data_IF_223195916855
#
_entry.id   IF_223195916855
#
_cell.length_a   1.000
_cell.length_b   1.000
_cell.length_c   1.000
_cell.angle_alpha   90.00
_cell.angle_beta   90.00
_cell.angle_gamma   90.00
#
_symmetry.space_group_name_H-M   'P 1'
#
loop_
_entity.id
_entity.type
_entity.pdbx_description
1 polymer ?
#
# COMPACT_ATOMS: atom_id res chain seq x y z
N UNK A 1 -50.43 -3.10 -23.35
CA UNK A 1 -51.39 -4.05 -22.48
C UNK A 1 -50.72 -5.03 -22.65
N UNK A 2 -49.61 -5.30 -21.86
CA UNK A 2 -48.63 -6.80 -21.56
C UNK A 2 -49.67 -7.74 -20.40
N UNK A 3 -50.24 -9.01 -20.69
CA UNK A 3 -51.27 -9.93 -19.94
C UNK A 3 -50.22 -10.45 -18.87
N UNK A 4 -50.99 -10.11 -17.95
CA UNK A 4 -50.95 -10.73 -16.58
C UNK A 4 -50.33 -12.52 -16.75
N UNK A 5 -50.43 -13.01 -17.75
CA UNK A 5 -49.96 -14.40 -17.85
C UNK A 5 -48.57 -14.69 -18.25
N UNK A 6 -47.55 -13.51 -18.90
CA UNK A 6 -46.74 -13.64 -18.45
C UNK A 6 -45.77 -13.41 -17.04
N UNK A 7 -46.06 -12.59 -16.18
CA UNK A 7 -45.73 -12.69 -15.00
C UNK A 7 -45.55 -14.32 -14.17
N UNK A 8 -46.36 -14.95 -14.70
CA UNK A 8 -46.21 -15.96 -13.53
C UNK A 8 -45.61 -17.26 -14.37
N UNK A 9 -44.81 -16.96 -15.43
CA UNK A 9 -44.06 -17.96 -15.80
C UNK A 9 -42.64 -17.59 -15.52
N UNK A 10 -42.29 -16.48 -15.33
CA UNK A 10 -40.65 -15.94 -15.19
C UNK A 10 -40.74 -16.16 -13.42
N UNK A 11 -41.86 -16.02 -12.60
CA UNK A 11 -41.97 -16.80 -11.29
C UNK A 11 -41.17 -18.71 -11.30
N UNK A 12 -42.01 -19.29 -12.12
CA UNK A 12 -42.03 -20.56 -11.97
C UNK A 12 -40.18 -20.91 -12.33
N UNK A 13 -39.61 -20.33 -13.32
CA UNK A 13 -38.24 -20.27 -13.95
C UNK A 13 -37.72 -20.20 -12.83
N UNK A 14 -37.60 -18.81 -12.37
CA UNK A 14 -36.47 -18.59 -10.83
C UNK A 14 -36.66 -19.89 -9.99
N UNK A 15 -38.22 -20.17 -9.55
CA UNK A 15 -38.13 -21.43 -8.41
C UNK A 15 -37.12 -22.65 -8.29
N UNK A 16 -37.28 -22.80 -9.95
CA UNK A 16 -36.38 -23.90 -10.75
C UNK A 16 -35.11 -24.15 -10.36
N UNK A 17 -34.68 -22.82 -10.73
CA UNK A 17 -33.21 -22.62 -11.30
C UNK A 17 -32.31 -22.73 -9.68
N UNK A 18 -33.24 -22.24 -8.71
CA UNK A 18 -32.98 -21.78 -7.32
C UNK A 18 -33.24 -23.43 -6.12
N UNK A 19 -33.88 -24.36 -6.93
CA UNK A 19 -33.91 -25.33 -6.45
C UNK A 19 -32.85 -26.51 -6.89
N UNK A 20 -32.74 -26.50 -8.23
CA UNK A 20 -31.31 -27.38 -8.62
C UNK A 20 -30.26 -26.79 -8.16
N UNK A 21 -29.46 -25.46 -8.20
CA UNK A 21 -28.33 -24.96 -7.44
C UNK A 21 -28.12 -25.45 -6.25
N UNK A 22 -29.29 -25.41 -5.36
CA UNK A 22 -29.30 -26.15 -3.54
C UNK A 22 -29.02 -27.57 -4.03
N UNK A 23 -29.70 -28.27 -4.53
CA UNK A 23 -29.16 -29.85 -5.15
C UNK A 23 -27.86 -29.91 -5.41
N UNK A 24 -27.09 -29.04 -6.28
CA UNK A 24 -25.53 -29.01 -6.83
C UNK A 24 -24.79 -29.09 -5.52
N UNK A 25 -25.33 -28.06 -4.25
CA UNK A 25 -24.36 -27.93 -3.59
C UNK A 25 -24.43 -28.90 -2.55
N UNK A 26 -25.71 -30.05 -2.51
CA UNK A 26 -25.20 -30.71 -1.16
C UNK A 26 -24.90 -32.06 -1.73
N UNK A 27 -25.09 -32.20 -3.22
CA UNK A 27 -23.98 -33.20 -3.10
C UNK A 27 -22.32 -32.99 -3.40
N UNK A 28 -21.84 -32.05 -3.36
CA UNK A 28 -20.14 -31.27 -3.24
C UNK A 28 -19.97 -31.58 -1.66
N UNK A 29 -20.97 -31.90 -0.92
CA UNK A 29 -20.10 -32.24 0.56
C UNK A 29 -20.24 -33.47 0.86
N UNK A 30 -20.82 -34.46 0.09
CA UNK A 30 -20.66 -36.09 0.34
C UNK A 30 -19.71 -37.04 -0.31
N UNK A 31 -18.65 -36.68 -1.17
CA UNK A 31 -17.73 -37.54 -1.35
C UNK A 31 -16.06 -36.61 -0.85
N UNK A 32 -16.21 -36.89 0.50
CA UNK A 32 -14.84 -37.01 1.15
C UNK A 32 -14.75 -38.22 2.11
N UNK A 33 -15.14 -39.18 1.89
CA UNK A 33 -14.80 -40.17 2.89
C UNK A 33 -14.87 -41.22 1.49
N UNK A 34 -14.05 -42.54 2.36
CA UNK A 34 -13.79 -43.52 1.52
C UNK A 34 -12.68 -43.76 0.24
N UNK A 35 -11.26 -43.24 0.82
CA UNK A 35 -9.67 -44.05 0.19
C UNK A 35 -9.23 -43.80 1.44
N UNK A 36 -9.40 -44.94 2.20
CA UNK A 36 -8.25 -45.32 2.92
C UNK A 36 -6.55 -46.03 2.35
N UNK A 37 -5.70 -45.42 2.07
CA UNK A 37 -4.65 -46.32 1.22
C UNK A 37 -3.83 -46.98 2.62
N UNK A 38 -3.51 -48.19 2.87
CA UNK A 38 -2.68 -49.07 3.30
C UNK A 38 -2.20 -48.88 4.44
N UNK A 39 -2.06 -48.58 5.84
CA UNK A 39 -0.81 -48.60 6.43
C UNK A 39 0.34 -49.43 6.56
N UNK A 40 1.39 -48.56 6.34
CA UNK A 40 2.82 -49.30 6.10
C UNK A 40 3.43 -50.03 7.53
N UNK A 41 3.38 -51.12 7.81
CA UNK A 41 4.29 -51.54 9.22
C UNK A 41 4.95 -50.38 9.95
N UNK A 42 4.53 -49.93 10.92
CA UNK A 42 4.90 -49.13 11.95
C UNK A 42 6.52 -48.84 12.64
N UNK A 43 7.49 -48.01 11.87
CA UNK A 43 8.71 -48.16 12.22
C UNK A 43 8.78 -48.33 14.01
N UNK A 44 9.24 -48.91 15.09
CA UNK A 44 9.73 -48.61 16.23
C UNK A 44 10.05 -47.51 16.73
N UNK A 45 9.10 -47.20 17.68
CA UNK A 45 9.17 -45.42 18.18
C UNK A 45 10.50 -45.23 18.27
N UNK A 46 11.35 -44.77 17.85
CA UNK A 46 12.47 -43.65 18.41
C UNK A 46 11.84 -42.24 18.91
N UNK A 47 12.31 -42.66 20.35
CA UNK A 47 12.29 -40.75 20.78
C UNK A 47 12.24 -39.93 20.47
N UNK A 48 11.80 -38.49 20.00
CA UNK A 48 12.04 -37.91 19.40
C UNK A 48 13.51 -36.67 20.02
N UNK A 49 14.10 -37.23 18.55
CA UNK A 49 15.68 -36.07 18.85
C UNK A 49 14.68 -34.43 18.36
N UNK A 50 14.40 -33.94 19.98
CA UNK A 50 14.34 -32.71 19.96
C UNK A 50 15.62 -32.11 19.13
N UNK A 51 15.81 -31.62 17.96
CA UNK A 51 16.64 -30.68 17.61
C UNK A 51 16.00 -29.45 16.91
N UNK A 52 15.85 -28.30 17.60
CA UNK A 52 15.71 -27.29 17.43
C UNK A 52 17.05 -26.81 16.32
N UNK A 53 17.19 -26.85 14.97
CA UNK A 53 17.75 -26.09 13.97
C UNK A 53 17.90 -25.02 13.59
N UNK A 54 18.73 -23.49 13.83
CA UNK A 54 18.24 -22.42 13.75
C UNK A 54 19.81 -21.84 13.65
N UNK A 55 20.50 -21.81 12.39
CA UNK A 55 21.89 -20.86 12.60
C UNK A 55 22.81 -21.88 11.73
N UNK A 56 23.97 -21.88 11.22
CA UNK A 56 25.25 -22.74 10.62
C UNK A 56 25.70 -23.75 11.85
N UNK A 57 24.90 -24.55 11.69
CA UNK A 57 25.13 -25.85 12.98
C UNK A 57 26.53 -26.75 12.54
N UNK A 58 27.51 -27.07 12.95
CA UNK A 58 27.85 -28.07 12.31
C UNK A 58 28.22 -28.72 13.68
N UNK A 59 27.68 -29.85 13.73
CA UNK A 59 27.58 -31.07 14.73
C UNK A 59 28.00 -32.28 14.27
N UNK A 60 29.36 -32.31 14.75
CA UNK A 60 30.31 -33.87 14.10
C UNK A 60 30.83 -34.14 16.07
N UNK A 61 29.88 -35.03 16.50
CA UNK A 61 30.62 -35.69 17.36
C UNK A 61 29.01 -36.48 18.50
N UNK A 62 29.18 -37.19 19.43
CA UNK A 62 28.56 -37.40 20.44
C UNK A 62 28.98 -36.31 21.27
N UNK A 63 28.29 -36.18 22.23
CA UNK A 63 28.54 -34.63 23.40
C UNK A 63 29.10 -33.61 22.99
N UNK A 64 28.40 -32.95 21.95
CA UNK A 64 28.50 -31.18 21.56
C UNK A 64 27.54 -30.79 22.36
N UNK A 65 28.00 -29.27 23.38
CA UNK A 65 27.87 -28.06 23.48
C UNK A 65 27.55 -27.45 22.53
N UNK A 66 26.36 -26.93 22.32
CA UNK A 66 25.98 -26.01 20.81
C UNK A 66 26.33 -24.63 20.89
N UNK A 67 27.22 -23.97 20.71
CA UNK A 67 27.67 -22.92 20.76
C UNK A 67 26.79 -21.78 19.72
N UNK A 68 25.90 -21.87 19.43
CA UNK A 68 25.00 -20.69 18.93
C UNK A 68 25.21 -19.48 19.19
N UNK A 69 25.86 -18.87 17.76
CA UNK A 69 25.92 -17.56 17.59
C UNK A 69 24.20 -16.70 17.86
N UNK A 70 24.14 -15.91 18.43
CA UNK A 70 22.98 -14.86 17.93
C UNK A 70 22.41 -15.02 16.89
N UNK A 71 21.52 -15.02 15.96
CA UNK A 71 21.22 -15.06 14.47
C UNK A 71 21.37 -13.30 14.56
N UNK A 72 21.79 -12.97 12.90
CA UNK A 72 21.53 -11.45 12.78
C UNK A 72 20.40 -11.05 13.36
N UNK A 73 20.43 -9.54 13.69
CA UNK A 73 19.36 -8.71 13.50
C UNK A 73 18.64 -8.45 13.44
N UNK A 74 17.13 -8.15 13.67
CA UNK A 74 15.77 -7.29 12.37
C UNK A 74 16.82 -6.63 12.01
N UNK A 75 16.76 -6.16 10.29
CA UNK A 75 17.04 -5.49 9.38
C UNK A 75 15.88 -4.12 10.02
N UNK A 76 15.82 -3.17 9.73
CA UNK A 76 15.12 -1.93 10.09
C UNK A 76 14.58 -2.04 8.47
N UNK A 77 13.28 -1.78 8.65
CA UNK A 77 12.32 -1.17 7.52
C UNK A 77 11.51 0.24 7.54
N UNK A 78 12.27 1.26 7.30
CA UNK A 78 11.39 2.35 7.77
C UNK A 78 10.46 3.03 6.64
N UNK A 79 8.93 3.15 6.87
CA UNK A 79 8.59 4.08 5.92
C UNK A 79 8.73 5.38 6.28
N UNK A 80 9.16 6.47 5.74
CA UNK A 80 8.98 7.72 5.95
C UNK A 80 8.32 7.92 4.58
N UNK A 81 7.21 9.62 4.62
CA UNK A 81 6.92 10.43 4.29
C UNK A 81 7.60 11.11 3.18
N UNK A 82 7.70 10.98 1.55
CA UNK A 82 8.09 12.46 1.25
C UNK A 82 7.16 12.92 0.11
N UNK A 83 7.31 14.51 0.50
CA UNK A 83 6.43 14.96 -0.44
C UNK A 83 6.92 16.11 -1.19
N UNK A 84 6.39 15.58 -2.73
CA UNK A 84 6.96 16.73 -3.30
C UNK A 84 5.84 17.80 -3.93
N UNK A 85 4.63 17.74 -3.74
CA UNK A 85 3.19 18.06 -4.12
C UNK A 85 2.76 19.56 -3.64
N UNK A 86 2.64 20.64 -4.27
CA UNK A 86 2.20 22.01 -4.07
C UNK A 86 0.42 21.92 -3.90
N UNK A 87 -0.16 20.81 -4.47
CA UNK A 87 -1.38 21.37 -4.45
C UNK A 87 -2.23 19.50 -3.92
N UNK A 88 -3.10 19.70 -2.95
CA UNK A 88 -4.25 18.38 -2.86
C UNK A 88 -5.60 18.72 -2.97
N UNK A 89 -6.64 18.03 -3.39
CA UNK A 89 -7.86 18.26 -3.69
C UNK A 89 -9.01 17.47 -2.02
N UNK A 90 -9.85 19.29 -2.22
CA UNK A 90 -10.72 18.86 -1.41
C UNK A 90 -12.33 18.27 -2.03
N UNK A 91 -12.79 17.30 -1.72
CA UNK A 91 -14.00 16.60 -1.98
C UNK A 91 -15.39 17.67 -1.24
N UNK A 92 -15.45 19.01 -2.04
CA UNK A 92 -16.74 20.23 -1.18
C UNK A 92 -15.77 21.17 -1.60
N UNK A 93 -17.40 22.13 -1.61
CA UNK A 93 -16.67 23.81 -1.58
C UNK A 93 -16.21 24.35 -0.28
N UNK A 94 -15.31 25.44 -0.16
CA UNK A 94 -14.40 26.36 0.50
C UNK A 94 -15.19 26.20 1.42
N UNK A 95 -16.00 26.86 1.57
CA UNK A 95 -16.82 27.00 2.62
C UNK A 95 -17.25 26.05 3.68
N UNK A 96 -17.11 24.41 2.83
CA UNK A 96 -16.77 23.60 4.04
C UNK A 96 -15.65 22.97 4.50
N UNK A 97 -14.77 23.71 4.03
CA UNK A 97 -12.89 23.46 4.36
C UNK A 97 -13.55 23.01 5.74
N UNK A 98 -13.08 21.52 6.81
CA UNK A 98 -12.50 21.37 7.88
C UNK A 98 -11.48 22.65 8.52
N UNK A 99 -12.24 22.80 9.77
CA UNK A 99 -11.05 23.86 10.52
C UNK A 99 -9.69 22.82 10.98
N UNK A 100 -8.42 23.47 10.65
CA UNK A 100 -7.16 22.74 11.34
C UNK A 100 -7.46 22.70 13.04
N UNK A 101 -6.55 21.63 13.64
CA UNK A 101 -6.73 21.67 15.15
C UNK A 101 -6.18 23.04 15.39
N UNK A 102 -6.08 23.94 16.52
CA UNK A 102 -5.45 24.94 17.00
C UNK A 102 -3.87 25.26 17.15
N UNK A 103 -3.53 24.30 17.43
CA UNK A 103 -2.03 23.22 17.28
C UNK A 103 -1.17 23.02 15.91
N UNK A 104 -1.99 23.12 15.32
CA UNK A 104 -1.62 23.11 13.99
C UNK A 104 -1.74 24.55 12.93
N UNK A 105 -2.23 25.45 13.65
CA UNK A 105 -2.32 27.12 13.01
C UNK A 105 -0.95 27.80 12.92
N UNK A 106 -0.58 28.47 12.04
CA UNK A 106 0.26 29.14 11.61
C UNK A 106 1.02 29.09 10.11
N UNK A 107 2.23 29.60 10.01
CA UNK A 107 3.13 29.08 8.80
C UNK A 107 3.86 28.24 9.04
N UNK A 108 4.30 27.38 7.56
CA UNK A 108 4.72 26.37 7.37
C UNK A 108 3.88 24.80 7.62
N UNK A 109 2.90 24.97 7.83
CA UNK A 109 2.14 23.84 7.84
C UNK A 109 2.35 22.68 7.21
N UNK A 110 2.34 22.58 5.95
CA UNK A 110 2.67 21.42 5.18
C UNK A 110 3.91 20.65 5.27
N UNK A 111 4.61 21.24 6.02
CA UNK A 111 6.25 20.60 6.72
C UNK A 111 5.65 19.95 8.10
N UNK A 112 5.01 20.15 8.66
CA UNK A 112 4.39 19.70 9.78
C UNK A 112 3.81 18.16 9.83
N UNK A 113 4.08 17.05 10.52
CA UNK A 113 4.04 15.72 10.07
C UNK A 113 2.73 15.58 10.92
N UNK A 114 2.35 16.38 11.89
CA UNK A 114 0.81 16.60 12.57
C UNK A 114 -0.32 17.23 11.61
N UNK A 115 -0.31 18.16 10.98
CA UNK A 115 -0.71 18.70 9.75
C UNK A 115 -1.19 17.42 9.10
N UNK A 116 -0.07 17.28 8.33
CA UNK A 116 -0.29 16.29 7.16
C UNK A 116 -1.06 14.94 7.57
N UNK A 117 -0.88 14.57 9.04
CA UNK A 117 -1.31 13.34 9.75
C UNK A 117 -3.14 13.90 9.39
N UNK A 118 -3.20 15.01 9.96
CA UNK A 118 -4.54 15.68 10.37
C UNK A 118 -5.30 15.90 8.93
N UNK A 119 -4.55 15.69 7.48
CA UNK A 119 -5.30 16.51 6.27
C UNK A 119 -5.56 14.93 5.52
N UNK A 120 -4.69 13.75 6.01
CA UNK A 120 -4.90 12.36 5.76
C UNK A 120 -5.92 11.50 6.47
N UNK A 121 -6.30 12.06 7.93
CA UNK A 121 -7.17 11.70 8.68
C UNK A 121 -8.23 12.36 8.38
N UNK A 122 -8.48 13.17 7.98
CA UNK A 122 -9.56 14.10 7.90
C UNK A 122 -10.29 13.64 5.94
N UNK A 123 -11.72 13.51 6.26
CA UNK A 123 -12.50 12.89 5.41
C UNK A 123 -12.52 13.97 4.07
N UNK A 124 -12.18 13.99 2.85
CA UNK A 124 -12.95 14.84 1.80
C UNK A 124 -11.21 15.35 1.11
N UNK A 125 -10.27 15.45 2.05
CA UNK A 125 -9.14 15.76 1.43
C UNK A 125 -8.30 14.47 0.63
N UNK A 126 -7.89 14.99 -0.50
CA UNK A 126 -7.51 14.13 -1.15
C UNK A 126 -6.00 14.53 -1.88
N UNK A 127 -4.54 13.73 -2.23
CA UNK A 127 -3.75 14.07 -2.22
C UNK A 127 -3.46 13.51 -3.98
N UNK A 128 -2.61 14.81 -4.68
CA UNK A 128 -2.43 14.33 -6.35
C UNK A 128 -1.91 13.05 -7.01
N UNK A 129 -0.96 12.77 -5.86
CA UNK A 129 -0.35 11.21 -5.83
C UNK A 129 0.26 10.81 -4.16
N UNK A 130 0.37 9.67 -4.70
CA UNK A 130 0.59 8.81 -3.78
C UNK A 130 2.08 8.56 -3.81
N UNK A 131 3.00 9.80 -3.45
CA UNK A 131 4.33 9.72 -3.28
C UNK A 131 4.79 9.49 -1.86
N UNK A 132 5.98 8.30 -1.67
CA UNK A 132 5.94 7.27 -0.58
C UNK A 132 7.47 7.04 -0.68
N UNK A 133 8.19 7.10 0.30
CA UNK A 133 9.70 6.89 0.45
C UNK A 133 10.17 5.73 2.08
N UNK A 134 9.76 4.35 0.97
CA UNK A 134 10.47 3.69 1.75
C UNK A 134 12.18 3.61 2.18
N UNK A 135 12.45 3.20 3.12
CA UNK A 135 14.20 3.43 3.71
C UNK A 135 14.21 1.70 4.14
N UNK A 136 15.11 1.08 3.10
CA UNK A 136 15.41 0.17 3.56
C UNK A 136 16.71 -0.18 4.10
N UNK A 137 17.39 -0.35 5.49
CA UNK A 137 18.69 -0.49 6.10
C UNK A 137 18.39 -1.62 6.98
N UNK A 138 19.54 -2.22 6.08
CA UNK A 138 20.37 -3.74 6.54
C UNK A 138 21.54 -3.62 7.45
N UNK A 139 21.61 -4.01 8.69
CA UNK A 139 23.23 -3.88 9.25
C UNK A 139 23.62 -5.17 8.86
N UNK A 140 24.87 -5.19 9.48
CA UNK A 140 25.96 -6.40 9.23
C UNK A 140 25.23 -7.57 10.26
N UNK A 141 24.97 -9.11 9.92
CA UNK A 141 25.07 -9.87 8.66
C UNK A 141 23.91 -10.16 7.40
N UNK A 142 22.27 -8.49 7.69
CA UNK A 142 21.54 -8.53 7.43
C UNK A 142 21.24 -8.87 6.10
N UNK A 143 19.81 -9.50 5.36
CA UNK A 143 19.59 -9.73 4.50
C UNK A 143 18.20 -9.00 4.14
N UNK A 144 18.18 -7.47 3.58
CA UNK A 144 16.46 -7.25 3.65
C UNK A 144 16.52 -7.00 2.15
N UNK A 145 15.37 -7.67 1.70
CA UNK A 145 14.34 -7.50 0.11
C UNK A 145 13.44 -7.08 0.30
N UNK A 146 13.22 -5.87 -0.54
CA UNK A 146 11.42 -5.81 -1.34
C UNK A 146 10.98 -6.69 -2.28
N UNK A 147 10.37 -7.84 -2.52
CA UNK A 147 9.93 -8.70 -2.89
C UNK A 147 8.55 -8.50 -3.84
N UNK A 148 7.39 -7.72 -3.16
CA UNK A 148 6.53 -7.55 -3.70
C UNK A 148 5.99 -5.84 -2.91
N UNK A 149 5.43 -4.61 -4.12
CA UNK A 149 4.73 -4.13 -3.76
C UNK A 149 3.06 -4.00 -4.40
N UNK A 150 2.50 -3.36 -3.77
CA UNK A 150 1.18 -3.65 -4.58
C UNK A 150 0.05 -2.25 -3.84
N UNK A 151 -0.99 -1.67 -4.67
CA UNK A 151 -1.36 -0.54 -4.08
C UNK A 151 -3.09 -1.55 -4.13
N UNK A 152 -3.81 -2.01 -3.20
CA UNK A 152 -5.34 -2.14 -2.27
C UNK A 152 -6.07 -1.25 -2.85
N UNK A 153 -6.56 -0.62 -4.43
CA UNK A 153 -8.02 0.24 -3.99
C UNK A 153 -9.02 -0.26 -3.28
N UNK A 154 -9.55 0.55 -2.65
CA UNK A 154 -10.93 -0.13 -1.63
C UNK A 154 -11.95 0.85 -2.03
N UNK A 155 -11.80 2.35 -2.53
CA UNK A 155 -13.12 2.57 -3.65
C UNK A 155 -12.18 3.59 -4.61
N UNK A 156 -13.00 3.62 -5.99
CA UNK A 156 -12.52 4.38 -7.34
C UNK A 156 -13.45 5.20 -7.43
N UNK A 157 -13.93 6.14 -7.58
CA UNK A 157 -14.46 7.12 -7.88
C UNK A 157 -14.44 8.17 -8.68
N UNK A 158 -14.97 8.27 -9.85
CA UNK A 158 -14.97 9.56 -11.00
C UNK A 158 -15.79 10.82 -10.37
N UNK A 159 -14.44 12.34 -10.56
CA UNK A 159 -15.18 13.28 -10.30
C UNK A 159 -14.61 14.73 -11.40
N UNK A 160 -15.21 15.39 -11.53
CA UNK A 160 -14.86 16.49 -12.49
C UNK A 160 -13.94 17.52 -10.92
N UNK A 161 -12.52 17.87 -11.92
CA UNK A 161 -11.66 19.13 -10.71
C UNK A 161 -12.87 19.93 -10.65
N UNK A 162 -13.34 20.12 -11.09
CA UNK A 162 -14.22 21.82 -10.65
C UNK A 162 -15.34 21.32 -9.76
N UNK A 163 -15.74 19.87 -9.18
CA UNK A 163 -16.42 20.02 -8.35
C UNK A 163 -15.78 19.88 -6.85
N UNK A 164 -14.65 20.20 -6.55
CA UNK A 164 -14.09 20.54 -5.43
C UNK A 164 -13.11 21.67 -5.32
N UNK A 165 -12.10 21.85 -3.87
CA UNK A 165 -11.72 22.98 -3.83
C UNK A 165 -10.40 22.22 -3.61
N UNK A 166 -9.60 23.14 -4.24
CA UNK A 166 -7.87 23.28 -4.90
C UNK A 166 -7.32 23.83 -3.22
N UNK A 167 -6.36 22.96 -2.71
CA UNK A 167 -5.43 23.19 -1.74
C UNK A 167 -4.40 23.82 -2.54
N UNK A 168 -3.66 24.87 -1.49
CA UNK A 168 -1.86 24.94 -1.84
C UNK A 168 -1.05 24.59 -0.58
N UNK A 169 -0.30 23.52 -1.13
CA UNK A 169 0.34 23.33 0.47
C UNK A 169 2.09 24.31 0.08
N UNK A 170 2.22 25.03 0.69
CA UNK A 170 3.80 24.89 0.55
C UNK A 170 5.10 24.50 1.35
N UNK A 171 5.74 23.24 0.96
CA UNK A 171 6.75 22.53 0.95
C UNK A 171 8.12 23.09 0.16
N UNK A 172 9.01 24.27 1.46
CA UNK A 172 10.28 24.46 0.57
C UNK A 172 11.41 23.71 0.10
N UNK A 173 11.60 23.60 -0.65
CA UNK A 173 12.18 22.66 -1.68
C UNK A 173 13.06 21.98 -0.96
N UNK A 174 13.28 20.26 -1.15
CA UNK A 174 13.93 19.93 -0.55
C UNK A 174 13.57 18.24 -0.77
N UNK A 175 13.77 17.58 -1.82
CA UNK A 175 13.90 16.24 -1.97
C UNK A 175 14.95 15.49 -1.79
N UNK A 176 14.39 13.99 -0.98
CA UNK A 176 15.38 12.84 -0.80
C UNK A 176 16.20 12.62 -2.50
N UNK A 177 17.09 12.43 -2.48
CA UNK A 177 18.05 11.63 -3.40
C UNK A 177 17.80 10.09 -3.39
N UNK A 178 16.51 9.42 -4.28
CA UNK A 178 16.23 8.08 -4.23
C UNK A 178 17.17 7.09 -4.80
N UNK A 179 16.82 5.92 -4.50
CA UNK A 179 18.00 4.84 -5.36
C UNK A 179 17.13 4.21 -6.13
N UNK A 180 15.96 3.81 -5.42
CA UNK A 180 14.94 2.82 -6.62
C UNK A 180 13.61 3.70 -6.92
N UNK A 181 12.97 3.48 -8.13
CA UNK A 181 11.69 3.69 -7.67
C UNK A 181 10.28 2.92 -8.51
N UNK A 182 9.26 2.87 -7.94
CA UNK A 182 8.42 1.67 -8.15
C UNK A 182 6.48 2.90 -8.67
N UNK A 183 7.26 2.29 -10.16
CA UNK A 183 5.51 2.58 -10.82
C UNK A 183 4.35 1.72 -9.82
N UNK A 184 3.27 1.75 -9.00
CA UNK A 184 2.33 1.38 -9.06
C UNK A 184 0.77 1.28 -9.87
N UNK A 185 1.00 1.07 -11.08
CA UNK A 185 -0.55 1.35 -11.45
C UNK A 185 -1.53 0.56 -11.23
N UNK A 186 -2.64 1.57 -10.53
CA UNK A 186 -3.95 1.39 -10.01
C UNK A 186 -4.79 0.70 -10.94
N UNK A 187 -4.58 0.48 -11.99
CA UNK A 187 -5.56 0.30 -12.78
C UNK A 187 -5.24 -1.00 -13.74
N UNK A 188 -4.27 -1.23 -13.62
CA UNK A 188 -3.51 -2.72 -14.02
C UNK A 188 -3.16 -4.05 -13.04
N UNK A 189 -3.50 -2.92 -11.85
CA UNK A 189 -2.75 -3.87 -10.28
C UNK A 189 -1.67 -4.53 -11.01
N UNK A 190 -0.32 -3.35 -11.20
CA UNK A 190 0.59 -4.22 -12.12
C UNK A 190 1.89 -3.01 -11.13
N UNK A 191 2.70 -3.87 -10.81
CA UNK A 191 3.90 -2.80 -10.31
C UNK A 191 5.03 -2.83 -11.20
N UNK A 192 5.67 -1.98 -11.48
CA UNK A 192 7.28 -2.05 -12.42
C UNK A 192 8.28 -1.10 -11.22
N UNK A 193 9.58 -1.82 -11.12
CA UNK A 193 10.46 -1.16 -10.50
C UNK A 193 11.92 -0.63 -10.95
N UNK A 194 12.17 0.31 -11.14
CA UNK A 194 13.16 0.97 -12.00
C UNK A 194 14.07 1.52 -11.04
N UNK A 195 15.18 1.40 -11.43
CA UNK A 195 16.68 2.38 -10.73
C UNK A 195 16.75 3.72 -11.34
N UNK A 196 16.84 4.17 -10.24
CA UNK A 196 16.89 5.88 -10.49
C UNK A 196 18.91 6.31 -11.32
N UNK A 197 18.96 6.58 -11.99
CA UNK A 197 20.07 6.86 -12.93
C UNK A 197 20.49 8.30 -12.00
N UNK A 198 21.95 7.92 -12.51
CA UNK A 198 22.60 8.74 -12.26
C UNK A 198 22.57 9.96 -12.91
N UNK A 199 21.70 10.52 -14.13
CA UNK A 199 21.44 11.37 -15.07
C UNK A 199 19.93 11.34 -15.22
N UNK A 200 19.36 12.08 -14.56
CA UNK A 200 17.82 12.18 -14.24
C UNK A 200 16.75 11.57 -15.14
N UNK A 201 16.70 9.94 -14.56
CA UNK A 201 16.14 9.50 -15.09
C UNK A 201 15.45 7.92 -14.93
N UNK A 202 14.61 7.55 -15.16
CA UNK A 202 14.64 5.74 -14.39
C UNK A 202 14.74 5.03 -15.75
N UNK A 203 15.82 3.97 -14.92
CA UNK A 203 16.56 3.24 -15.98
C UNK A 203 16.21 1.63 -15.56
N UNK A 204 16.27 0.89 -16.63
CA UNK A 204 16.11 -0.02 -16.58
C UNK A 204 14.43 -1.05 -15.80
N UNK A 205 13.40 -0.54 -16.23
CA UNK A 205 12.38 -1.07 -16.01
C UNK A 205 11.59 -2.82 -15.98
N UNK A 206 11.68 -3.23 -14.65
CA UNK A 206 11.91 -4.35 -14.08
C UNK A 206 10.23 -4.68 -13.68
N UNK A 207 9.29 -5.36 -14.06
CA UNK A 207 7.79 -5.99 -13.34
C UNK A 207 8.24 -6.70 -12.63
N UNK A 208 7.14 -6.13 -11.12
CA UNK A 208 7.53 -7.04 -9.90
C UNK A 208 6.01 -7.44 -9.65
N UNK A 209 5.73 -8.48 -9.43
CA UNK A 209 6.48 -9.63 -9.36
C UNK A 209 7.50 -9.93 -10.42
N UNK A 210 8.06 -10.60 -10.81
CA UNK A 210 9.57 -11.02 -10.09
C UNK A 210 10.27 -9.85 -10.53
N UNK A 211 10.36 -8.78 -9.68
CA UNK A 211 11.76 -7.61 -9.51
C UNK A 211 11.91 -7.65 -8.09
N UNK A 212 13.20 -7.29 -7.38
CA UNK A 212 14.10 -7.62 -5.88
C UNK A 212 14.85 -6.33 -5.99
N UNK A 213 14.35 -5.63 -5.06
CA UNK A 213 15.45 -4.84 -4.36
C UNK A 213 15.80 -5.60 -3.41
N UNK A 214 17.59 -6.44 -2.91
CA UNK A 214 18.44 -6.82 -2.55
C UNK A 214 19.50 -5.09 -2.09
N UNK A 215 19.69 -5.24 -1.14
CA UNK A 215 21.13 -4.15 -0.06
C UNK A 215 21.98 -4.85 -0.46
N UNK A 216 22.19 -6.42 -0.63
CA UNK A 216 23.44 -7.16 -1.03
C UNK A 216 24.75 -6.50 -0.60
N UNK A 217 24.85 -5.66 0.67
CA UNK A 217 26.30 -5.22 0.97
C UNK A 217 26.11 -3.62 1.18
N UNK A 218 24.98 -3.01 0.34
CA UNK A 218 24.99 -1.94 1.30
C UNK A 218 23.79 -1.52 2.33
N UNK A 219 24.55 -0.58 3.11
CA UNK A 219 23.93 -0.09 4.29
C UNK A 219 22.16 0.36 4.37
N UNK A 220 21.71 1.05 3.41
CA UNK A 220 20.47 1.72 3.16
C UNK A 220 20.07 1.26 1.53
N UNK A 221 18.69 1.57 1.12
CA UNK A 221 18.56 2.21 0.07
C UNK A 221 17.33 2.59 0.31
N UNK A 222 16.78 3.75 -0.36
CA UNK A 222 15.90 4.82 -0.38
C UNK A 222 14.42 3.97 -1.59
N UNK A 223 13.66 3.62 -1.36
CA UNK A 223 13.23 3.54 -2.60
C UNK A 223 11.32 4.20 -2.70
N UNK A 224 11.25 5.19 -3.43
CA UNK A 224 10.15 5.98 -3.57
C UNK A 224 8.67 4.88 -4.65
N UNK A 225 7.91 5.20 -3.88
CA UNK A 225 6.96 4.11 -4.73
C UNK A 225 5.65 5.73 -5.16
N UNK A 226 5.10 5.71 -6.77
CA UNK A 226 4.29 7.00 -7.24
C UNK A 226 3.17 5.50 -7.23
N UNK A 227 1.68 5.79 -7.03
CA UNK A 227 0.51 5.49 -7.87
C UNK A 227 -0.14 6.02 -9.15
N UNK A 228 0.33 5.25 -10.37
CA UNK A 228 -0.17 5.85 -11.53
C UNK A 228 -1.90 5.17 -11.69
N UNK A 229 -2.71 6.26 -11.55
CA UNK A 229 -3.85 6.59 -11.95
C UNK A 229 -4.74 6.95 -13.12
N UNK A 230 -5.85 6.75 -12.53
CA UNK A 230 -6.87 7.56 -13.94
C UNK A 230 -7.43 8.75 -13.93
N UNK A 231 -6.70 9.38 -14.63
CA UNK A 231 -7.07 10.91 -14.95
C UNK A 231 -8.77 10.88 -14.67
N UNK A 232 -9.16 11.82 -13.79
CA UNK A 232 -10.36 12.13 -13.52
C UNK A 232 -11.07 11.49 -12.26
N UNK A 233 -10.47 10.68 -11.70
CA UNK A 233 -11.01 9.64 -10.75
C UNK A 233 -9.81 9.99 -9.27
N UNK A 234 -10.94 10.01 -8.01
CA UNK A 234 -10.43 9.67 -6.78
C UNK A 234 -10.33 8.44 -6.41
N UNK A 235 -9.52 7.95 -5.50
CA UNK A 235 -9.26 6.75 -4.98
C UNK A 235 -9.03 6.49 -3.75
N UNK A 236 -9.28 5.61 -2.90
CA UNK A 236 -9.29 5.13 -1.45
C UNK A 236 -8.39 3.88 -1.43
N UNK A 237 -7.47 3.67 -0.68
CA UNK A 237 -6.91 2.21 -0.10
C UNK A 237 -5.50 2.58 0.42
N UNK A 238 -5.14 1.42 0.24
CA UNK A 238 -3.30 1.41 0.70
C UNK A 238 -2.73 0.69 0.61
N UNK A 239 -1.17 0.72 0.71
CA UNK A 239 -0.21 0.28 0.18
C UNK A 239 0.42 -1.03 0.67
N UNK A 240 0.67 -2.31 -0.35
CA UNK A 240 1.43 -3.53 1.17
C UNK A 240 2.37 -3.63 0.04
N UNK A 241 3.60 -3.69 1.02
CA UNK A 241 4.80 -3.78 0.68
C UNK A 241 5.20 -5.18 1.56
N UNK A 242 5.67 -6.45 0.57
CA UNK A 242 6.26 -7.43 1.05
C UNK A 242 7.63 -7.48 0.98
N UNK A 243 8.68 -7.57 1.90
CA UNK A 243 9.74 -7.60 2.32
C UNK A 243 10.53 -8.83 3.02
N UNK A 244 11.20 -9.42 2.73
CA UNK A 244 11.59 -10.43 3.46
C UNK A 244 13.00 -10.01 4.52
N UNK A 245 13.18 -10.29 5.17
CA UNK A 245 13.98 -10.24 6.61
C UNK A 245 15.11 -11.16 6.76
N UNK A 246 16.26 -11.39 6.51
CA UNK A 246 16.76 -12.95 7.09
C UNK A 246 15.90 -14.36 6.57
N UNK A 247 15.12 -14.13 5.58
CA UNK A 247 14.16 -15.40 5.20
C UNK A 247 13.12 -15.38 5.69
N UNK A 248 12.35 -14.71 6.49
CA UNK A 248 11.57 -14.04 7.23
C UNK A 248 10.43 -13.21 6.10
N UNK A 249 9.57 -13.69 6.07
CA UNK A 249 8.51 -12.62 4.93
C UNK A 249 7.62 -11.94 5.86
N UNK A 250 8.16 -10.77 6.12
CA UNK A 250 7.15 -9.38 6.53
C UNK A 250 5.95 -8.74 5.86
N UNK A 251 4.80 -8.39 5.98
CA UNK A 251 4.26 -7.72 5.32
C UNK A 251 4.14 -6.30 5.86
N UNK A 252 4.46 -5.00 5.28
CA UNK A 252 4.21 -3.82 5.73
C UNK A 252 2.90 -2.65 5.20
N UNK A 253 2.05 -2.20 5.64
CA UNK A 253 1.18 -1.82 5.10
C UNK A 253 0.93 0.06 5.33
N UNK A 254 1.10 0.87 4.30
CA UNK A 254 0.56 2.25 4.22
C UNK A 254 -0.85 2.50 4.29
N UNK A 255 -1.35 3.27 5.35
CA UNK A 255 -2.42 3.16 5.75
C UNK A 255 -3.25 1.67 5.66
N UNK A 256 -4.47 1.70 6.21
CA UNK A 256 -5.37 0.41 6.32
C UNK A 256 -7.01 0.83 6.07
N UNK A 257 -7.45 -0.30 5.88
CA UNK A 257 -8.91 -0.37 5.81
C UNK A 257 -10.12 1.03 6.27
N UNK A 258 -9.91 1.05 7.72
CA UNK A 258 -10.37 1.98 8.60
C UNK A 258 -9.40 3.40 8.44
N UNK A 259 -8.43 3.56 7.73
CA UNK A 259 -8.17 4.55 8.00
C UNK A 259 -7.32 4.44 6.41
N UNK A 260 -7.65 4.82 5.10
CA UNK A 260 -7.64 4.57 3.67
C UNK A 260 -6.87 6.18 3.59
N UNK A 261 -5.75 5.36 2.77
CA UNK A 261 -5.09 6.72 2.01
C UNK A 261 -5.96 7.03 0.78
N UNK A 262 -5.98 8.58 0.60
CA UNK A 262 -6.97 9.04 -0.47
C UNK A 262 -5.91 9.72 -0.93
N UNK A 263 -6.48 9.33 -2.63
CA UNK A 263 -5.75 10.38 -3.36
C UNK A 263 -6.42 10.74 -4.68
N UNK A 264 -5.79 11.46 -5.85
CA UNK A 264 -6.71 11.88 -7.12
C UNK A 264 -6.05 12.16 -8.15
N UNK A 265 -6.00 11.23 -9.09
CA UNK A 265 -5.27 12.37 -10.55
C UNK A 265 -6.25 13.11 -11.29
N UNK A 266 -5.83 14.21 -11.01
CA UNK A 266 -6.37 15.69 -11.53
C UNK A 266 -5.72 16.48 -12.52
N UNK A 267 -4.57 16.03 -12.35
CA UNK A 267 -3.01 16.91 -13.07
C UNK A 267 -3.24 18.86 -12.43
N UNK A 268 -3.89 18.65 -11.45
CA UNK A 268 -4.05 20.15 -10.49
C UNK A 268 -4.51 20.97 -11.09
N UNK A 269 -4.27 21.89 -9.82
CA UNK A 269 -5.80 23.33 -10.49
C UNK A 269 -5.45 23.68 -12.38
N UNK A 270 -6.35 24.60 -12.87
CA UNK A 270 -6.34 24.97 -14.16
C UNK A 270 -5.97 26.14 -13.81
N UNK A 271 -5.03 26.66 -15.00
CA UNK A 271 -4.65 28.29 -15.15
C UNK A 271 -5.32 29.32 -14.52
N UNK A 272 -5.54 29.94 -13.39
CA UNK A 272 -6.48 30.93 -12.77
C UNK A 272 -7.19 30.06 -12.01
N UNK A 273 -7.25 29.11 -11.92
CA UNK A 273 -8.31 28.44 -11.02
C UNK A 273 -8.05 28.93 -9.30
N UNK A 274 -8.69 29.12 -8.97
CA UNK A 274 -8.85 29.59 -7.18
C UNK A 274 -7.89 28.21 -6.67
N UNK A 275 -7.39 28.49 -5.62
CA UNK A 275 -7.08 27.69 -4.44
C UNK A 275 -6.73 28.43 -2.93
N UNK A 276 -6.94 27.20 -1.98
CA UNK A 276 -6.89 28.00 -0.73
C UNK A 276 -6.14 26.98 -0.04
N UNK A 277 -5.32 27.97 1.10
CA UNK A 277 -4.24 27.79 1.59
C UNK A 277 -4.65 28.50 3.07
N UNK A 278 -3.97 27.77 4.02
CA UNK A 278 -3.94 28.44 5.63
C UNK A 278 -3.23 29.38 5.80
N UNK A 279 -3.54 30.59 6.11
CA UNK A 279 -3.11 32.05 6.27
C UNK A 279 -2.53 31.71 7.79
N UNK A 280 -1.96 32.67 8.63
CA UNK A 280 -1.27 32.62 10.16
C UNK A 280 -2.16 32.63 10.77
N UNK A 281 -3.12 32.84 10.60
CA UNK A 281 -3.95 32.59 11.53
C UNK A 281 -5.15 31.34 11.53
N UNK A 282 -4.40 30.42 10.83
CA UNK A 282 -4.86 28.97 10.85
C UNK A 282 -6.61 29.22 10.12
N UNK A 283 -6.41 30.27 8.72
CA UNK A 283 -7.98 30.16 8.23
C UNK A 283 -7.73 29.83 7.07
N UNK A 284 -8.69 28.88 6.37
CA UNK A 284 -8.48 29.15 4.85
C UNK A 284 -8.47 30.14 4.13
N UNK A 285 -7.52 30.30 3.38
CA UNK A 285 -7.71 32.27 2.38
C UNK A 285 -7.42 31.63 1.20
N UNK A 286 -8.58 32.02 -0.09
CA UNK A 286 -8.36 32.21 -1.22
C UNK A 286 -7.11 32.95 -2.10
N UNK A 287 -6.57 31.76 -2.63
CA UNK A 287 -5.28 32.81 -3.84
C UNK A 287 -4.07 33.34 -2.40
N UNK A 288 -4.26 32.97 -1.14
CA UNK A 288 -2.99 33.23 -0.57
C UNK A 288 -1.79 32.93 -0.73
N UNK A 289 -0.89 33.63 -0.65
CA UNK A 289 0.38 32.67 -0.71
C UNK A 289 1.48 33.46 0.30
N UNK A 290 2.22 33.40 1.23
CA UNK A 290 3.06 34.23 1.97
C UNK A 290 3.98 34.54 1.55
N UNK A 291 4.29 34.38 0.04
CA UNK A 291 5.28 34.74 -0.59
C UNK A 291 4.44 35.80 -1.73
#
# INVERSE_FOLDING_TARGET
MLTRQQAGRRAILVAAVIAVLLAVISTSMLVKEIIRPGRPPEPAAQKPLQVSITGDCNANGNDNTIHCKPGPTLANVEVSEDFDEFYLWFDGAPETLPVPPPALAGHGHCRDEGFVRWLRSTEGFHFLDIHKVVVLTSGDPDLVSLRRAATVVTSRESVSPGDGTWIKCQWGGGGLTQNFHIDLDTQAVEATLSDVGEVSGFTDPRPMPPAVVSLGGRKEAIISFAALSKRGHVYSGHLMLTTAQNAKSVVLSIGSPEAPLRWAELGGPAEGEDYYALDDNGRWSRNWSPF
#
